data_IF_224200631863
#
_entry.id   IF_224200631863
#
_cell.length_a   1.000
_cell.length_b   1.000
_cell.length_c   1.000
_cell.angle_alpha   90.00
_cell.angle_beta   90.00
_cell.angle_gamma   90.00
#
_symmetry.space_group_name_H-M   'P 1'
#
loop_
_entity.id
_entity.type
_entity.pdbx_description
1 polymer ?
#
# COMPACT_ATOMS: atom_id res chain seq x y z
N UNK A 1 17.63 -18.94 -0.62
CA UNK A 1 17.52 -17.53 -1.14
C UNK A 1 17.74 -16.42 -0.35
N UNK A 2 19.11 -15.66 0.37
CA UNK A 2 19.44 -14.77 0.95
C UNK A 2 19.21 -13.49 0.69
N UNK A 3 18.39 -12.67 -0.01
CA UNK A 3 18.47 -11.30 -0.87
C UNK A 3 18.96 -10.92 0.70
N UNK A 4 19.87 -9.96 0.49
CA UNK A 4 20.39 -9.17 1.28
C UNK A 4 19.32 -7.90 2.07
N UNK A 5 19.71 -7.70 3.74
CA UNK A 5 18.67 -6.84 4.19
C UNK A 5 19.54 -4.80 3.10
N UNK A 6 21.07 -5.33 3.31
CA UNK A 6 21.37 -4.17 2.33
C UNK A 6 20.73 -3.81 0.94
N UNK A 7 19.91 -4.55 0.68
CA UNK A 7 19.26 -4.00 -0.43
C UNK A 7 17.90 -2.87 -0.35
N UNK A 8 17.42 -3.01 0.61
CA UNK A 8 15.62 -2.58 1.21
C UNK A 8 16.78 -1.09 1.90
N UNK A 9 17.60 -0.70 2.83
CA UNK A 9 18.01 -0.16 2.74
C UNK A 9 18.97 0.67 1.93
N UNK A 10 19.24 0.36 0.84
CA UNK A 10 19.74 1.18 -0.39
C UNK A 10 18.73 1.55 -1.43
N UNK A 11 17.65 0.57 -1.47
CA UNK A 11 16.11 1.30 -1.72
C UNK A 11 15.98 2.70 -1.02
N UNK A 12 15.95 2.55 0.27
CA UNK A 12 15.45 3.80 0.82
C UNK A 12 16.45 4.74 0.53
N UNK A 13 17.55 4.58 1.00
CA UNK A 13 18.55 5.73 0.99
C UNK A 13 18.54 6.42 -0.97
N UNK A 14 18.84 5.35 -1.61
CA UNK A 14 18.35 5.77 -3.28
C UNK A 14 17.31 6.33 -3.22
N UNK A 15 16.04 6.29 -3.17
CA UNK A 15 15.01 6.87 -3.01
C UNK A 15 14.81 8.62 -2.17
N UNK A 16 15.79 8.57 -1.01
CA UNK A 16 15.59 9.13 0.19
C UNK A 16 16.91 10.22 -0.54
N UNK A 17 17.61 10.21 -1.51
CA UNK A 17 18.66 11.27 -2.57
C UNK A 17 17.98 11.94 -3.48
N UNK A 18 16.61 11.32 -4.12
CA UNK A 18 15.99 11.82 -5.23
C UNK A 18 14.91 12.21 -4.83
N UNK A 19 15.01 13.78 -5.47
CA UNK A 19 13.81 14.93 -4.56
C UNK A 19 12.78 14.28 -5.55
N UNK A 20 12.08 13.94 -6.33
CA UNK A 20 11.26 13.62 -7.21
C UNK A 20 10.60 12.10 -6.80
N UNK A 21 11.03 11.41 -5.70
CA UNK A 21 10.69 9.92 -5.62
C UNK A 21 9.88 9.81 -4.34
N UNK A 22 8.64 8.86 -4.55
CA UNK A 22 8.51 9.08 -3.43
C UNK A 22 8.01 7.06 -2.49
N UNK A 23 8.60 7.23 -1.94
CA UNK A 23 8.32 5.67 -1.37
C UNK A 23 7.68 5.81 -0.79
N UNK A 24 6.97 4.31 -0.80
CA UNK A 24 5.32 4.15 -0.30
C UNK A 24 5.38 2.46 0.26
N UNK A 25 4.68 2.26 1.74
CA UNK A 25 5.55 1.32 2.64
C UNK A 25 3.66 0.84 3.04
N UNK A 26 3.12 0.00 2.51
CA UNK A 26 1.69 -0.37 2.55
C UNK A 26 1.54 -1.89 3.68
N UNK A 27 0.72 -1.99 4.34
CA UNK A 27 0.23 -3.40 4.73
C UNK A 27 -1.24 -3.00 5.39
N UNK A 28 -2.06 -3.94 5.59
CA UNK A 28 -3.07 -4.46 6.20
C UNK A 28 -3.44 -5.06 7.35
N UNK A 29 -4.14 -5.24 8.05
CA UNK A 29 -4.72 -6.37 9.43
C UNK A 29 -6.00 -6.86 9.16
N UNK A 30 -5.75 -8.10 8.93
CA UNK A 30 -7.68 -8.96 9.34
C UNK A 30 -7.67 -9.28 10.47
N UNK A 31 -8.12 -8.51 11.75
CA UNK A 31 -8.60 -9.41 13.42
C UNK A 31 -9.27 -10.73 12.91
N UNK A 32 -8.57 -11.41 14.04
CA UNK A 32 -8.94 -12.71 13.53
C UNK A 32 -10.56 -12.86 14.18
N UNK A 33 -10.97 -11.69 15.44
CA UNK A 33 -12.12 -11.34 16.10
C UNK A 33 -13.22 -10.45 15.08
N UNK A 34 -13.97 -11.45 14.87
CA UNK A 34 -14.77 -10.57 14.07
C UNK A 34 -16.01 -9.40 14.60
N UNK A 35 -15.37 -9.00 15.56
CA UNK A 35 -16.42 -7.96 16.08
C UNK A 35 -15.42 -6.41 15.95
N UNK A 36 -14.33 -6.44 15.13
CA UNK A 36 -13.25 -6.01 15.07
C UNK A 36 -12.84 -5.74 13.14
N UNK A 37 -13.17 -4.97 12.56
CA UNK A 37 -12.89 -4.21 11.53
C UNK A 37 -11.53 -4.79 10.74
N UNK A 38 -11.19 -5.05 9.65
CA UNK A 38 -9.88 -4.62 8.70
C UNK A 38 -9.42 -3.23 8.82
N UNK A 39 -8.06 -3.30 8.85
CA UNK A 39 -7.15 -1.90 8.87
C UNK A 39 -6.45 -1.94 7.86
N UNK A 40 -6.44 -0.80 6.90
CA UNK A 40 -5.10 -0.94 5.82
C UNK A 40 -4.65 0.44 6.07
N UNK A 41 -3.36 0.24 5.84
CA UNK A 41 -2.39 1.58 5.63
C UNK A 41 -1.55 1.85 4.69
N UNK A 42 -1.12 3.27 4.13
CA UNK A 42 -0.10 2.95 3.48
C UNK A 42 0.76 4.58 4.46
N UNK A 43 2.00 4.15 4.80
CA UNK A 43 2.98 5.39 4.51
C UNK A 43 4.01 6.02 3.47
N UNK A 44 4.17 7.22 3.56
CA UNK A 44 4.60 7.73 2.64
C UNK A 44 6.09 8.67 2.94
N UNK A 45 7.08 8.30 2.26
CA UNK A 45 8.44 8.65 2.56
C UNK A 45 8.42 9.52 1.64
N UNK A 46 9.11 10.59 1.70
CA UNK A 46 10.58 11.33 0.83
C UNK A 46 11.57 12.33 1.63
N UNK A 47 12.67 12.38 0.92
CA UNK A 47 13.95 12.40 1.57
C UNK A 47 14.34 11.93 2.81
N UNK A 48 13.70 10.15 3.16
CA UNK A 48 13.85 9.57 4.18
C UNK A 48 12.87 9.70 5.42
N UNK A 49 12.48 10.91 5.22
CA UNK A 49 11.23 10.91 6.21
C UNK A 49 9.79 10.50 5.82
N UNK A 50 8.79 10.39 6.56
CA UNK A 50 7.91 9.99 6.31
C UNK A 50 7.03 11.60 6.20
N UNK A 51 6.28 11.74 5.14
CA UNK A 51 5.89 12.78 4.74
C UNK A 51 4.46 12.83 4.93
N UNK A 52 3.73 11.57 4.71
CA UNK A 52 2.16 11.34 4.79
C UNK A 52 1.69 10.08 5.06
N UNK A 53 0.94 9.53 5.80
CA UNK A 53 0.20 8.58 5.80
C UNK A 53 -1.07 8.45 5.22
N UNK A 54 -1.96 7.22 4.97
CA UNK A 54 -3.27 7.21 4.78
C UNK A 54 -3.51 5.66 5.79
N UNK A 55 -4.35 6.00 5.86
CA UNK A 55 -5.66 4.78 6.66
C UNK A 55 -6.61 4.79 6.67
N UNK A 56 -7.36 3.77 6.59
CA UNK A 56 -8.56 3.35 6.49
C UNK A 56 -9.46 1.65 7.37
N UNK A 57 -10.84 1.98 7.55
CA UNK A 57 -10.93 0.72 8.02
C UNK A 57 -12.08 0.38 7.31
N UNK A 58 -12.09 -1.38 6.93
CA UNK A 58 -12.93 -2.06 6.17
C UNK A 58 -13.54 -2.51 7.01
N UNK A 59 -15.28 -3.22 6.39
CA UNK A 59 -16.08 -4.05 6.69
C UNK A 59 -15.01 -5.66 6.49
N UNK A 60 -15.81 -6.88 6.70
CA UNK A 60 -15.30 -8.19 6.30
C UNK A 60 -14.81 -7.93 5.02
N UNK A 61 -13.47 -8.02 4.73
CA UNK A 61 -13.08 -8.16 3.71
C UNK A 61 -11.59 -9.19 3.42
N UNK A 62 -11.71 -10.38 2.75
CA UNK A 62 -10.52 -11.32 2.57
C UNK A 62 -8.55 -10.84 2.95
N UNK A 63 -7.83 -10.91 3.70
CA UNK A 63 -6.76 -10.64 2.87
C UNK A 63 -6.04 -10.12 2.06
N UNK A 64 -6.15 -10.72 0.51
CA UNK A 64 -5.94 -10.20 -0.47
C UNK A 64 -6.57 -9.18 -0.88
N UNK A 65 -8.34 -8.68 -0.40
CA UNK A 65 -8.59 -7.66 -0.56
C UNK A 65 -8.05 -6.81 0.28
N UNK A 66 -7.99 -6.56 1.49
CA UNK A 66 -7.12 -5.62 2.37
C UNK A 66 -5.96 -5.14 2.04
N UNK A 67 -5.17 -5.74 1.38
CA UNK A 67 -3.58 -5.58 0.52
C UNK A 67 -4.01 -5.04 -0.20
N UNK A 68 -5.24 -4.93 -1.03
CA UNK A 68 -4.91 -4.45 -2.53
C UNK A 68 -5.80 -3.11 -2.11
N UNK A 69 -6.34 -3.08 -1.43
CA UNK A 69 -6.81 -1.74 -0.79
C UNK A 69 -5.88 -0.77 -0.18
N UNK A 70 -4.32 -1.52 0.57
CA UNK A 70 -3.24 -0.61 1.30
C UNK A 70 -2.61 -0.08 0.14
N UNK A 71 -2.57 -1.17 -1.17
CA UNK A 71 -1.90 -0.40 -2.46
C UNK A 71 -2.43 0.74 -3.23
N UNK A 72 -3.96 0.41 -3.34
CA UNK A 72 -4.67 1.16 -3.91
C UNK A 72 -4.58 2.71 -3.22
N UNK A 73 -5.14 3.37 -1.81
CA UNK A 73 -4.75 3.93 -1.22
C UNK A 73 -3.50 4.63 -0.57
N UNK A 74 -2.42 3.62 -1.13
CA UNK A 74 -0.70 4.62 -0.94
C UNK A 74 -0.52 5.11 -2.56
N UNK A 75 -1.37 4.65 -3.59
CA UNK A 75 -1.19 4.83 -5.28
C UNK A 75 -1.53 5.95 -5.01
N UNK A 76 -3.31 6.49 -4.40
CA UNK A 76 -3.52 7.87 -4.85
C UNK A 76 -2.70 8.71 -4.14
N UNK A 77 -2.61 8.38 -2.89
CA UNK A 77 -1.72 9.17 -1.66
C UNK A 77 -0.64 10.09 -2.70
N UNK A 78 0.36 8.93 -3.46
CA UNK A 78 1.75 8.92 -3.56
C UNK A 78 1.00 9.81 -5.18
N UNK A 79 0.64 9.87 -5.96
CA UNK A 79 0.13 11.07 -7.16
C UNK A 79 -0.57 12.16 -6.61
N UNK A 80 -1.23 12.39 -5.62
CA UNK A 80 -0.99 13.54 -4.94
C UNK A 80 -0.15 14.54 -4.81
N UNK A 81 1.19 13.82 -4.36
CA UNK A 81 2.19 14.21 -3.64
C UNK A 81 2.98 14.96 -5.19
N UNK A 82 2.49 14.97 -5.97
CA UNK A 82 3.22 15.78 -7.62
C UNK A 82 4.63 15.18 -7.72
N UNK A 83 4.95 13.83 -7.56
CA UNK A 83 6.02 13.38 -7.85
C UNK A 83 6.41 12.46 -9.08
N UNK A 84 7.68 12.38 -9.51
CA UNK A 84 7.78 11.33 -10.80
C UNK A 84 8.12 10.07 -10.64
N UNK A 85 8.54 9.82 -9.76
CA UNK A 85 8.93 7.83 -9.02
C UNK A 85 8.31 7.63 -8.30
N UNK A 86 7.17 6.52 -8.39
CA UNK A 86 6.77 5.86 -7.09
C UNK A 86 7.55 4.30 -6.70
N UNK A 87 8.27 4.06 -5.39
CA UNK A 87 8.25 2.71 -4.96
C UNK A 87 7.74 1.94 -4.17
N UNK A 88 6.90 1.36 -4.54
CA UNK A 88 5.82 0.71 -3.66
C UNK A 88 6.57 -0.33 -3.30
N UNK A 89 6.42 -0.67 -1.83
CA UNK A 89 6.79 -1.74 -0.81
C UNK A 89 5.40 -2.52 -0.13
N UNK A 90 5.56 -3.82 -0.50
CA UNK A 90 4.87 -4.47 0.28
C UNK A 90 5.32 -5.77 0.50
N UNK A 91 4.27 -6.46 1.66
CA UNK A 91 5.14 -7.98 1.83
C UNK A 91 4.28 -9.20 1.59
N UNK A 92 3.11 -8.54 -0.20
CA UNK A 92 2.66 -9.31 -0.73
C UNK A 92 2.49 -9.26 -2.41
N UNK A 93 3.83 -9.44 -2.90
CA UNK A 93 4.11 -8.94 -4.36
C UNK A 93 2.72 -9.86 -5.11
N UNK A 94 1.87 -10.84 -5.16
CA UNK A 94 0.53 -11.66 -5.71
C UNK A 94 -0.18 -10.52 -6.31
N UNK A 95 -0.14 -9.71 -4.37
CA UNK A 95 -1.16 -8.18 -4.66
C UNK A 95 -1.02 -7.00 -5.39
N UNK A 96 0.55 -7.24 -5.39
CA UNK A 96 0.51 -5.86 -6.12
C UNK A 96 1.13 -6.10 -7.26
N UNK A 97 0.74 -7.63 -8.01
CA UNK A 97 0.66 -7.48 -9.96
C UNK A 97 -0.68 -7.71 -9.87
N UNK A 98 -1.45 -8.22 -8.54
CA UNK A 98 -2.99 -8.08 -8.87
C UNK A 98 -3.62 -6.49 -9.06
N UNK A 99 -3.08 -5.42 -8.28
CA UNK A 99 -3.68 -4.14 -7.98
C UNK A 99 -3.26 -3.93 -9.71
N UNK A 100 -2.12 -4.09 -10.86
CA UNK A 100 -2.56 -3.79 -12.03
C UNK A 100 -3.00 -4.49 -12.88
N UNK A 101 -4.17 -5.26 -12.39
CA UNK A 101 -4.50 -5.96 -13.29
C UNK A 101 -5.58 -5.96 -13.12
N UNK A 102 -7.06 -5.49 -14.13
CA UNK A 102 -8.11 -5.14 -14.43
C UNK A 102 -8.79 -6.34 -14.56
N UNK A 103 -8.93 -7.75 -14.79
CA UNK A 103 -9.38 -9.06 -14.49
C UNK A 103 -10.40 -8.95 -13.56
N UNK A 104 -11.31 -10.05 -14.04
CA UNK A 104 -12.26 -10.34 -12.70
C UNK A 104 -11.80 -11.04 -11.24
N UNK A 105 -11.87 -10.39 -10.69
CA UNK A 105 -11.49 -10.93 -8.87
C UNK A 105 -12.41 -10.31 -7.66
N UNK A 106 -12.77 -10.57 -6.75
CA UNK A 106 -13.27 -10.07 -5.85
C UNK A 106 -13.22 -8.86 -5.33
N UNK A 107 -12.06 -7.75 -5.41
CA UNK A 107 -11.93 -6.26 -5.27
C UNK A 107 -11.50 -6.20 -6.90
N UNK A 108 -11.85 -6.44 -7.71
CA UNK A 108 -11.58 -5.72 -8.96
C UNK A 108 -12.13 -3.87 -9.37
N UNK A 109 -12.91 -3.28 -8.40
CA UNK A 109 -12.87 -1.58 -8.67
C UNK A 109 -11.62 -1.10 -7.69
N UNK A 110 -10.84 -1.59 -7.50
CA UNK A 110 -9.80 -1.14 -6.67
C UNK A 110 -8.12 -1.45 -8.02
N UNK A 111 -8.29 -2.21 -8.44
CA UNK A 111 -7.43 -2.86 -9.82
C UNK A 111 -7.74 -2.27 -10.76
N UNK A 112 -9.30 -1.51 -11.03
CA UNK A 112 -9.76 -0.65 -12.44
C UNK A 112 -9.50 0.47 -11.89
N UNK A 113 -9.30 1.08 -10.42
CA UNK A 113 -9.28 2.77 -10.17
C UNK A 113 -7.77 2.52 -9.92
N UNK A 114 -7.03 1.64 -9.78
CA UNK A 114 -5.31 1.47 -9.44
C UNK A 114 -4.83 1.99 -11.26
N UNK A 115 -5.34 0.94 -11.80
CA UNK A 115 -5.06 0.98 -13.32
C UNK A 115 -5.36 2.69 -14.25
N UNK A 116 -6.82 3.34 -13.90
CA UNK A 116 -7.08 4.44 -14.33
C UNK A 116 -6.27 5.13 -13.50
N UNK A 117 -5.97 5.65 -12.52
CA UNK A 117 -4.85 6.51 -11.66
C UNK A 117 -3.44 6.72 -12.45
N UNK A 118 -3.05 5.09 -12.85
CA UNK A 118 -1.67 5.12 -12.98
C UNK A 118 -1.62 5.21 -14.42
N UNK A 119 -2.68 5.12 -15.36
CA UNK A 119 -2.37 5.44 -16.77
C UNK A 119 -2.61 6.88 -16.97
N UNK A 120 -2.98 7.52 -15.89
CA UNK A 120 -3.59 9.16 -16.37
C UNK A 120 -1.92 9.86 -16.18
N UNK A 121 -1.49 9.66 -14.89
CA UNK A 121 -0.44 10.05 -14.23
C UNK A 121 0.77 9.23 -14.76
N UNK A 122 1.02 8.34 -15.77
CA UNK A 122 1.89 8.23 -16.39
C UNK A 122 2.25 8.97 -17.78
N UNK A 123 0.67 8.22 -18.13
CA UNK A 123 0.75 9.31 -19.65
C UNK A 123 1.20 10.90 -19.82
N UNK A 124 1.22 11.46 -18.17
CA UNK A 124 1.37 13.17 -17.91
C UNK A 124 3.05 13.30 -18.30
N UNK A 125 3.62 13.01 -17.95
CA UNK A 125 5.18 12.78 -18.47
C UNK A 125 5.85 11.30 -18.33
N UNK A 126 7.29 11.51 -19.48
CA UNK A 126 7.67 10.68 -19.89
C UNK A 126 8.61 9.98 -18.62
N UNK A 127 9.12 11.28 -17.67
CA UNK A 127 9.90 10.55 -16.75
C UNK A 127 9.22 9.95 -15.55
N UNK A 128 7.19 9.72 -15.67
CA UNK A 128 6.98 9.08 -14.25
C UNK A 128 7.23 7.53 -14.51
N UNK A 129 7.96 6.89 -13.70
CA UNK A 129 7.68 5.69 -13.47
C UNK A 129 7.03 5.27 -11.93
N UNK A 130 6.53 3.72 -11.86
CA UNK A 130 6.57 2.94 -10.75
C UNK A 130 6.99 2.04 -10.69
N UNK A 131 7.66 1.16 -9.81
CA UNK A 131 8.16 0.07 -9.10
C UNK A 131 8.08 -0.53 -8.15
N UNK A 132 7.28 -1.61 -8.11
CA UNK A 132 6.76 -2.80 -6.69
C UNK A 132 7.78 -3.80 -6.62
N UNK A 133 8.46 -3.39 -5.16
CA UNK A 133 9.38 -4.00 -4.51
C UNK A 133 8.58 -5.01 -3.42
N UNK A 134 8.83 -6.60 -3.32
CA UNK A 134 8.22 -7.12 -2.01
C UNK A 134 9.50 -7.33 -0.89
N UNK A 135 8.66 -7.06 -0.08
CA UNK A 135 10.10 -7.02 1.30
C UNK A 135 8.79 -8.02 2.01
N UNK A 136 9.71 -9.31 2.73
CA UNK A 136 9.54 -10.10 3.57
C UNK A 136 9.30 -9.72 5.02
N UNK A 137 7.81 -9.95 5.36
CA UNK A 137 7.48 -9.16 6.81
C UNK A 137 8.26 -9.92 7.86
N UNK A 138 8.91 -10.94 8.00
CA UNK A 138 9.60 -11.53 9.06
C UNK A 138 11.23 -10.69 8.80
N UNK A 139 11.80 -10.19 8.06
CA UNK A 139 12.90 -9.15 8.00
C UNK A 139 12.41 -7.80 8.90
N UNK A 140 11.44 -7.56 9.30
CA UNK A 140 11.11 -6.74 10.39
C UNK A 140 12.36 -5.32 9.83
N UNK A 141 12.20 -4.70 8.50
CA UNK A 141 12.45 -3.99 7.81
C UNK A 141 11.56 -2.62 8.49
N UNK A 142 12.49 -1.47 9.13
CA UNK A 142 11.71 -0.06 10.06
C UNK A 142 10.48 0.23 9.40
N UNK A 143 10.87 0.79 8.27
CA UNK A 143 9.57 1.07 7.60
C UNK A 143 8.39 -0.07 7.56
N UNK A 144 8.34 -0.72 6.93
CA UNK A 144 7.38 -1.95 7.20
C UNK A 144 6.90 -2.18 8.39
N UNK A 145 7.94 -2.26 9.56
CA UNK A 145 7.56 -2.62 10.56
C UNK A 145 6.90 -1.45 11.58
N UNK A 146 6.72 -0.27 10.59
CA UNK A 146 6.35 0.61 11.48
C UNK A 146 4.93 0.56 11.07
N UNK A 147 4.23 0.20 9.55
CA UNK A 147 3.16 0.29 9.11
C UNK A 147 2.35 -1.11 9.37
N UNK A 148 3.19 -2.08 9.28
CA UNK A 148 2.49 -3.54 10.42
C UNK A 148 2.34 -2.95 11.88
N UNK A 149 2.71 -2.55 12.65
CA UNK A 149 2.50 -2.01 13.90
C UNK A 149 1.10 -1.10 14.08
N UNK A 150 1.32 0.14 12.81
CA UNK A 150 0.30 0.93 12.62
C UNK A 150 -1.26 -0.10 12.50
N UNK A 151 -1.22 -0.69 11.54
CA UNK A 151 -2.21 -1.50 11.20
C UNK A 151 -2.89 -2.31 12.55
N UNK A 152 -1.85 -2.93 13.12
CA UNK A 152 -2.32 -4.23 13.84
C UNK A 152 -2.79 -3.92 15.34
N UNK A 153 -1.78 -2.56 15.96
CA UNK A 153 -2.35 -1.76 17.14
C UNK A 153 -3.99 -1.19 16.98
N UNK A 154 -4.57 -0.96 15.69
CA UNK A 154 -5.28 0.18 15.49
C UNK A 154 -6.54 -1.28 15.59
N UNK A 155 -7.28 -0.81 16.67
CA UNK A 155 -8.80 -1.61 16.93
C UNK A 155 -10.09 -0.96 16.95
N UNK A 156 -10.88 -1.18 15.88
CA UNK A 156 -11.89 -0.59 15.33
C UNK A 156 -13.05 -1.46 15.33
N UNK A 157 -14.12 -0.89 16.40
CA UNK A 157 -14.87 -1.94 16.41
C UNK A 157 -15.86 -2.43 15.19
N UNK A 158 -16.38 -3.15 14.92
CA UNK A 158 -17.43 -3.37 13.41
C UNK A 158 -18.67 -2.49 14.28
N UNK A 159 -19.06 -2.05 13.88
CA UNK A 159 -20.90 -1.85 14.13
C UNK A 159 -21.96 -3.09 13.97
N UNK A 160 -22.83 -3.23 15.02
CA UNK A 160 -23.55 -4.21 14.67
C UNK A 160 -24.22 -5.16 13.88
N UNK A 161 -24.10 -4.14 12.75
CA UNK A 161 -25.01 -4.75 11.29
C UNK A 161 -23.85 -4.26 10.20
N UNK A 162 -22.93 -4.43 10.13
CA UNK A 162 -22.21 -4.68 8.69
C UNK A 162 -22.64 -5.81 7.81
N UNK A 163 -23.10 -5.45 7.12
CA UNK A 163 -22.51 -6.43 5.60
C UNK A 163 -21.61 -6.08 4.85
N UNK A 164 -21.11 -7.19 4.18
CA UNK A 164 -20.12 -6.58 3.41
C UNK A 164 -20.56 -5.44 2.77
N UNK A 165 -20.08 -4.03 3.06
CA UNK A 165 -19.95 -3.13 2.25
C UNK A 165 -18.70 -2.45 2.18
N UNK A 166 -18.47 -2.10 1.08
CA UNK A 166 -17.17 -1.56 0.47
C UNK A 166 -18.00 0.26 0.36
N UNK A 167 -17.79 0.90 1.21
CA UNK A 167 -17.97 2.46 1.13
C UNK A 167 -16.66 2.85 0.45
N UNK A 168 -17.29 3.56 -0.83
CA UNK A 168 -16.05 4.26 -1.44
C UNK A 168 -16.34 5.54 -0.80
N UNK A 169 -15.29 6.33 -0.64
CA UNK A 169 -14.85 7.36 -0.52
C UNK A 169 -13.86 7.97 -1.56
#
# INVERSE_FOLDING_TARGET
MYIHVSSFDSVFSSSSSNHNCILVVTDASVPLVGSLQVVTAAHLYHGGQQVSHAKQASSWVSSTDAELYSIHIGIIKAISLQCNHIILITDCLPVAKLAVNPSIHSSQSHSIQVCQLLSDWLAAKPSQSIDFWDVPSKWHWKPHLKVHNDVTSTHIHAPPHMGATLDFL
#
